data_IF_610775100945
#
_entry.id   IF_610775100945
#
_cell.length_a   1.000
_cell.length_b   1.000
_cell.length_c   1.000
_cell.angle_alpha   90.00
_cell.angle_beta   90.00
_cell.angle_gamma   90.00
#
_symmetry.space_group_name_H-M   'P 1'
#
loop_
_entity.id
_entity.type
_entity.pdbx_description
1 polymer ?
#
# COMPACT_ATOMS: atom_id res chain seq x y z
N UNK A 1 2.04 -22.79 -1.54
CA UNK A 1 3.18 -21.67 -1.59
C UNK A 1 3.97 -22.03 -2.01
N UNK A 2 4.70 -22.98 -0.86
CA UNK A 2 6.36 -23.45 -1.69
C UNK A 2 6.86 -23.65 -2.69
N UNK A 3 6.16 -24.23 -3.79
CA UNK A 3 6.41 -25.51 -5.00
C UNK A 3 6.74 -24.07 -5.96
N UNK A 4 5.97 -22.85 -6.37
CA UNK A 4 6.41 -21.72 -6.86
C UNK A 4 7.10 -21.02 -6.63
N UNK A 5 7.83 -20.91 -5.43
CA UNK A 5 8.47 -19.60 -4.37
C UNK A 5 9.50 -20.48 -3.84
N UNK A 6 10.97 -20.90 -4.53
CA UNK A 6 11.93 -21.60 -4.18
C UNK A 6 13.10 -20.74 -3.46
N UNK A 7 12.55 -19.56 -2.95
CA UNK A 7 13.21 -18.61 -1.91
C UNK A 7 12.84 -18.63 -1.01
N UNK A 8 11.51 -19.14 -0.57
CA UNK A 8 10.69 -19.49 0.54
C UNK A 8 11.10 -21.05 1.64
N UNK A 9 12.11 -22.07 0.68
CA UNK A 9 12.12 -23.30 1.11
C UNK A 9 12.48 -23.29 2.26
N UNK A 10 13.75 -22.51 2.66
CA UNK A 10 14.08 -22.18 3.78
C UNK A 10 13.76 -21.53 5.14
N UNK A 11 12.27 -20.70 4.47
CA UNK A 11 11.36 -20.19 5.87
C UNK A 11 10.25 -21.11 6.37
N UNK A 12 9.58 -21.89 5.59
CA UNK A 12 8.85 -22.57 5.58
C UNK A 12 8.58 -22.72 7.17
N UNK A 13 7.67 -23.22 7.81
CA UNK A 13 7.53 -23.48 9.20
C UNK A 13 8.48 -22.24 10.43
N UNK A 14 9.24 -21.25 9.74
CA UNK A 14 10.08 -19.83 10.82
C UNK A 14 8.98 -18.92 11.36
N UNK A 15 9.00 -18.21 11.97
CA UNK A 15 8.62 -17.25 12.30
C UNK A 15 9.77 -15.67 12.09
N UNK A 16 8.81 -15.10 10.89
CA UNK A 16 9.40 -14.20 10.57
C UNK A 16 9.01 -12.59 11.04
N UNK A 17 10.14 -11.97 11.25
CA UNK A 17 9.74 -10.60 11.21
C UNK A 17 9.39 -9.61 10.59
N UNK A 18 8.53 -9.01 10.74
CA UNK A 18 7.56 -8.17 9.35
C UNK A 18 8.56 -6.75 9.53
N UNK A 19 8.92 -6.40 8.43
CA UNK A 19 9.30 -5.00 8.41
C UNK A 19 7.87 -4.01 8.11
N UNK A 20 7.41 -4.29 6.98
CA UNK A 20 6.40 -3.10 6.57
C UNK A 20 5.38 -4.25 5.55
N UNK A 21 4.64 -3.57 5.77
CA UNK A 21 3.23 -4.03 4.88
C UNK A 21 3.18 -3.00 3.66
N UNK A 22 3.53 -3.51 2.52
CA UNK A 22 3.15 -2.36 1.46
C UNK A 22 1.63 -2.40 1.05
N UNK A 23 1.29 -1.01 0.53
CA UNK A 23 -0.29 -0.88 0.00
C UNK A 23 -0.29 0.32 -0.95
N UNK A 24 -1.14 0.02 -1.62
CA UNK A 24 -2.12 0.90 -2.77
C UNK A 24 -2.83 1.63 -2.36
N UNK A 25 -3.12 2.70 -2.93
CA UNK A 25 -4.13 3.80 -2.56
C UNK A 25 -4.69 3.16 -3.74
N UNK A 26 -6.36 3.10 -3.60
CA UNK A 26 -7.29 2.71 -4.50
C UNK A 26 -8.54 3.64 -4.78
N UNK A 27 -9.15 3.72 -6.21
CA UNK A 27 -10.40 4.62 -6.32
C UNK A 27 -11.39 3.83 -7.38
N UNK A 28 -12.75 3.73 -7.34
CA UNK A 28 -13.61 3.25 -8.18
C UNK A 28 -13.14 3.19 -9.58
N UNK A 29 -13.33 2.05 -10.12
CA UNK A 29 -13.07 2.36 -11.63
C UNK A 29 -13.95 3.59 -12.23
N UNK A 30 -13.36 4.13 -13.39
CA UNK A 30 -14.32 4.70 -14.16
C UNK A 30 -15.18 3.85 -15.00
N UNK A 31 -15.03 2.77 -15.28
CA UNK A 31 -15.25 2.17 -16.13
C UNK A 31 -17.08 1.43 -15.60
N UNK A 32 -17.89 1.57 -16.28
CA UNK A 32 -19.23 0.92 -15.65
C UNK A 32 -19.39 -0.22 -15.51
N UNK A 33 -18.99 -1.26 -16.09
CA UNK A 33 -18.89 -2.55 -16.43
C UNK A 33 -18.23 -3.25 -14.91
N UNK A 34 -17.32 -2.22 -14.06
CA UNK A 34 -16.74 -2.31 -12.73
C UNK A 34 -17.87 -2.10 -11.67
N UNK A 35 -18.56 -1.79 -12.21
CA UNK A 35 -20.21 -1.86 -10.77
C UNK A 35 -19.36 -0.78 -9.70
N UNK A 36 -18.16 0.12 -10.00
CA UNK A 36 -17.74 1.24 -8.61
C UNK A 36 -16.70 -0.07 -8.00
N UNK A 37 -16.26 -1.02 -8.11
CA UNK A 37 -15.43 -2.07 -7.81
C UNK A 37 -13.79 -1.20 -8.10
N UNK A 38 -13.21 -1.12 -6.99
CA UNK A 38 -11.86 -0.33 -6.65
C UNK A 38 -10.60 -0.80 -7.53
N UNK A 39 -9.86 -0.03 -7.85
CA UNK A 39 -8.54 -0.85 -8.92
C UNK A 39 -7.83 0.61 -8.31
N UNK A 40 -6.21 -0.16 -8.46
CA UNK A 40 -5.40 0.25 -7.43
C UNK A 40 -4.39 1.87 -8.46
N UNK A 41 -3.95 2.54 -7.60
CA UNK A 41 -3.01 3.34 -8.11
C UNK A 41 -1.68 3.22 -8.01
N UNK A 42 -1.20 2.56 -8.78
CA UNK A 42 0.45 2.22 -8.62
C UNK A 42 1.26 2.63 -9.95
N UNK A 43 2.33 3.47 -9.94
CA UNK A 43 3.53 3.72 -10.33
C UNK A 43 4.15 2.83 -10.39
N UNK A 44 4.59 1.70 -10.13
CA UNK A 44 5.74 0.84 -10.49
C UNK A 44 5.36 -0.78 -9.29
N UNK A 45 5.29 -1.55 -10.09
CA UNK A 45 4.78 -2.67 -9.46
C UNK A 45 6.30 -3.55 -8.90
N UNK A 46 7.26 -2.83 -8.90
CA UNK A 46 8.87 -3.18 -7.97
C UNK A 46 8.69 -3.30 -7.17
N UNK A 47 8.87 -4.55 -6.47
CA UNK A 47 9.66 -4.44 -4.99
C UNK A 47 11.24 -4.38 -4.78
N UNK A 48 11.89 -4.89 -5.85
CA UNK A 48 13.28 -4.93 -6.11
C UNK A 48 13.95 -5.18 -7.08
N UNK A 49 14.96 -3.86 -7.48
CA UNK A 49 15.69 -3.88 -8.64
C UNK A 49 17.08 -4.51 -9.06
N UNK A 50 17.01 -4.64 -7.82
CA UNK A 50 18.69 -5.43 -7.35
C UNK A 50 18.74 -6.73 -7.54
N UNK A 51 20.03 -6.84 -8.93
CA UNK A 51 20.74 -7.66 -9.44
C UNK A 51 20.84 -8.87 -8.90
N UNK A 52 19.86 -9.85 -9.08
CA UNK A 52 19.83 -11.55 -8.63
C UNK A 52 18.64 -11.11 -7.32
N UNK A 53 18.33 -10.58 -7.47
CA UNK A 53 17.12 -10.30 -5.75
C UNK A 53 15.84 -9.63 -6.43
N UNK A 54 15.70 -9.55 -7.67
CA UNK A 54 14.83 -8.69 -8.46
C UNK A 54 13.37 -9.35 -7.46
N UNK A 55 12.19 -8.56 -7.53
CA UNK A 55 11.19 -8.92 -6.87
C UNK A 55 10.04 -7.99 -7.39
N UNK A 56 9.03 -8.33 -7.30
CA UNK A 56 7.91 -7.53 -8.15
C UNK A 56 6.32 -7.89 -7.80
N UNK A 57 5.30 -7.27 -7.47
CA UNK A 57 3.70 -7.62 -7.36
C UNK A 57 3.21 -7.96 -8.75
N UNK A 58 2.74 -8.89 -8.90
CA UNK A 58 2.12 -9.26 -9.84
C UNK A 58 0.90 -9.40 -9.98
N UNK A 59 -0.44 -8.49 -10.32
CA UNK A 59 -1.67 -8.49 -10.73
C UNK A 59 -2.29 -9.37 -11.27
N UNK A 60 -2.64 -10.53 -10.95
CA UNK A 60 -3.42 -11.50 -11.03
C UNK A 60 -4.95 -11.21 -11.64
N UNK A 61 -5.67 -11.33 -12.81
CA UNK A 61 -6.66 -10.12 -12.93
C UNK A 61 -7.92 -11.13 -13.68
N UNK A 62 -9.12 -11.41 -12.77
CA UNK A 62 -10.06 -12.36 -13.11
C UNK A 62 -11.24 -11.07 -14.04
N UNK A 63 -10.87 -10.83 -15.31
CA UNK A 63 -11.90 -10.16 -16.14
C UNK A 63 -13.33 -10.65 -15.97
N UNK A 64 -13.67 -11.80 -15.77
CA UNK A 64 -14.75 -12.34 -15.73
C UNK A 64 -15.62 -11.54 -14.90
N UNK A 65 -15.13 -11.75 -13.50
CA UNK A 65 -15.48 -11.39 -12.40
C UNK A 65 -15.01 -9.86 -12.00
N UNK A 66 -14.70 -8.90 -12.73
CA UNK A 66 -14.26 -7.80 -12.40
C UNK A 66 -13.13 -7.56 -11.35
N UNK A 67 -12.34 -8.56 -10.76
CA UNK A 67 -11.78 -8.63 -10.11
C UNK A 67 -9.86 -8.68 -9.63
N UNK A 68 -8.93 -8.56 -9.18
CA UNK A 68 -7.74 -8.83 -9.32
C UNK A 68 -7.43 -9.00 -7.67
N UNK A 69 -6.27 -9.82 -8.24
CA UNK A 69 -5.32 -9.92 -6.52
C UNK A 69 -3.88 -10.15 -7.39
N UNK A 70 -2.32 -9.60 -5.75
CA UNK A 70 -1.69 -9.24 -6.18
C UNK A 70 -0.92 -10.79 -5.30
N UNK A 71 -0.14 -10.99 -6.38
CA UNK A 71 0.93 -11.67 -5.99
C UNK A 71 2.22 -11.72 -5.81
N UNK A 72 3.74 -11.97 -4.93
CA UNK A 72 4.23 -11.42 -5.13
C UNK A 72 5.44 -12.46 -6.17
N UNK A 73 6.43 -12.14 -7.01
CA UNK A 73 6.98 -13.01 -8.03
C UNK A 73 8.70 -12.72 -7.47
N UNK A 74 9.92 -13.11 -7.92
CA UNK A 74 10.80 -12.86 -7.68
C UNK A 74 11.67 -13.75 -8.87
N UNK A 75 12.90 -12.85 -8.92
CA UNK A 75 13.48 -13.16 -10.79
C UNK A 75 12.90 -11.94 -11.39
N UNK A 76 13.20 -12.47 -12.72
CA UNK A 76 12.61 -11.63 -14.03
C UNK A 76 11.44 -11.78 -14.28
N UNK A 77 10.43 -10.39 -14.80
CA UNK A 77 9.47 -11.03 -15.35
C UNK A 77 9.71 -11.65 -16.02
N UNK A 78 8.39 -11.92 -16.27
CA UNK A 78 8.10 -13.01 -17.59
C UNK A 78 7.91 -12.00 -19.07
N UNK A 79 7.61 -12.29 -20.23
CA UNK A 79 7.65 -11.54 -21.36
C UNK A 79 5.81 -11.51 -21.70
N UNK A 80 5.88 -10.16 -22.00
CA UNK A 80 4.25 -9.54 -21.73
C UNK A 80 4.03 -8.53 -20.27
N UNK A 81 4.61 -8.97 -19.49
CA UNK A 81 4.60 -7.95 -18.05
C UNK A 81 6.13 -6.80 -17.77
N UNK A 82 5.47 -5.59 -18.07
CA UNK A 82 6.47 -4.98 -17.67
C UNK A 82 6.12 -4.27 -16.13
N UNK A 83 6.94 -4.32 -14.96
CA UNK A 83 6.98 -3.87 -13.91
C UNK A 83 6.95 -2.28 -13.49
N UNK A 84 7.61 -1.99 -14.99
CA UNK A 84 7.39 -0.49 -14.92
C UNK A 84 6.11 0.26 -15.07
N UNK A 85 5.57 -0.63 -15.71
CA UNK A 85 4.29 -0.28 -16.44
C UNK A 85 2.52 -0.13 -15.26
N UNK A 86 2.92 0.89 -14.18
CA UNK A 86 2.18 0.40 -13.45
C UNK A 86 1.06 1.16 -13.95
N UNK A 87 0.00 1.68 -13.19
CA UNK A 87 -1.66 1.75 -13.46
C UNK A 87 -2.07 3.47 -13.06
N UNK A 88 -1.03 4.30 -12.81
CA UNK A 88 -0.87 5.26 -13.00
C UNK A 88 0.34 5.84 -13.49
N UNK A 89 0.73 7.40 -14.36
CA UNK A 89 1.84 7.59 -14.99
C UNK A 89 1.41 9.36 -15.09
N UNK A 90 2.19 10.08 -15.79
CA UNK A 90 2.58 11.62 -15.44
C UNK A 90 0.81 12.07 -16.22
N UNK A 91 0.24 11.17 -17.60
CA UNK A 91 -0.40 11.86 -18.13
C UNK A 91 -2.47 11.27 -17.65
N UNK A 92 -1.80 10.38 -16.79
CA UNK A 92 -3.46 10.03 -15.71
C UNK A 92 -2.91 8.31 -15.61
N UNK A 93 -4.12 7.76 -15.55
CA UNK A 93 -4.22 6.21 -15.41
C UNK A 93 -5.09 5.80 -16.29
N UNK A 94 -5.14 4.67 -15.83
CA UNK A 94 -5.81 3.22 -16.28
C UNK A 94 -6.57 2.24 -15.12
N UNK A 95 -7.74 1.94 -15.81
CA UNK A 95 -7.89 0.76 -15.41
C UNK A 95 -7.25 -0.46 -14.78
N UNK A 96 -6.63 -0.92 -13.73
CA UNK A 96 -5.65 -2.44 -14.18
C UNK A 96 -6.97 -3.66 -14.53
N UNK A 97 -8.19 -3.65 -14.54
CA UNK A 97 -8.83 -4.57 -14.81
C UNK A 97 -9.00 -4.60 -16.46
N UNK A 98 -9.78 -3.62 -16.53
CA UNK A 98 -10.30 -3.18 -17.87
C UNK A 98 -9.64 -2.58 -18.72
N UNK A 99 -8.58 -1.93 -18.64
CA UNK A 99 -7.68 -0.95 -19.36
C UNK A 99 -8.04 0.14 -19.49
N UNK A 100 -9.70 0.50 -19.05
CA UNK A 100 -10.20 2.00 -19.18
C UNK A 100 -9.35 3.32 -18.42
N UNK A 101 -9.53 4.19 -19.77
CA UNK A 101 -8.50 4.97 -19.12
C UNK A 101 -9.16 6.33 -18.01
N UNK A 102 -8.31 6.47 -17.02
CA UNK A 102 -8.24 7.00 -15.55
C UNK A 102 -7.87 8.48 -15.09
N UNK A 103 -8.50 9.52 -15.62
CA UNK A 103 -7.69 10.79 -15.77
C UNK A 103 -7.70 11.38 -14.37
N UNK A 104 -6.57 11.78 -13.94
CA UNK A 104 -6.56 12.76 -12.36
C UNK A 104 -8.02 13.60 -11.97
N UNK A 105 -8.39 13.87 -13.12
CA UNK A 105 -9.92 14.80 -12.63
C UNK A 105 -10.92 13.63 -12.12
N UNK A 106 -11.20 12.26 -12.44
CA UNK A 106 -11.80 11.32 -12.00
C UNK A 106 -11.41 10.82 -10.57
N UNK A 107 -9.66 10.40 -10.33
CA UNK A 107 -9.17 9.96 -9.23
C UNK A 107 -9.43 11.38 -8.04
N UNK A 108 -9.26 12.47 -8.67
CA UNK A 108 -9.51 14.06 -7.73
C UNK A 108 -11.10 13.68 -7.08
N UNK A 109 -12.17 13.75 -7.69
CA UNK A 109 -13.61 13.54 -7.42
C UNK A 109 -13.67 12.28 -6.56
N UNK A 110 -13.30 11.40 -7.15
CA UNK A 110 -13.07 9.99 -6.12
C UNK A 110 -12.61 10.30 -4.31
N UNK A 111 -11.51 10.97 -4.75
CA UNK A 111 -10.78 11.15 -3.33
C UNK A 111 -11.55 12.15 -2.39
N UNK A 112 -12.06 13.25 -3.01
CA UNK A 112 -13.08 14.42 -2.45
C UNK A 112 -14.59 14.07 -2.04
N UNK A 113 -14.82 12.94 -2.84
CA UNK A 113 -16.16 12.05 -2.06
C UNK A 113 -15.84 10.87 -1.46
N UNK A 114 -14.63 11.04 -0.38
CA UNK A 114 -14.00 10.68 0.69
C UNK A 114 -14.03 8.62 0.03
N UNK A 115 -13.94 8.67 -1.50
CA UNK A 115 -14.12 6.93 -1.93
C UNK A 115 -12.39 6.65 -2.55
N UNK A 116 -12.05 7.04 -1.60
CA UNK A 116 -10.13 6.54 -1.77
C UNK A 116 -9.67 5.55 -0.30
N UNK A 117 -9.46 4.08 -1.18
CA UNK A 117 -9.47 3.18 -0.04
C UNK A 117 -7.76 2.44 0.17
N UNK A 118 -7.58 2.11 0.67
CA UNK A 118 -6.43 1.14 0.02
C UNK A 118 -6.44 -0.26 0.14
N UNK A 119 -5.55 -1.07 -0.31
CA UNK A 119 -5.00 -2.57 -0.80
C UNK A 119 -3.93 -2.74 -0.37
N UNK A 120 -4.16 -3.73 0.39
CA UNK A 120 -2.56 -4.47 0.48
C UNK A 120 -1.62 -5.41 -0.58
N UNK A 121 -0.64 -4.74 -0.81
CA UNK A 121 0.28 -5.56 -2.02
C UNK A 121 1.21 -6.33 -1.71
N UNK A 122 2.21 -6.62 -0.66
CA UNK A 122 2.63 -7.50 -0.58
C UNK A 122 3.28 -6.97 1.18
N UNK A 123 4.24 -8.07 2.22
CA UNK A 123 4.02 -8.32 3.38
C UNK A 123 5.66 -8.35 3.26
N UNK A 124 6.90 -7.72 3.83
CA UNK A 124 8.35 -7.38 3.64
C UNK A 124 8.77 -7.88 5.04
N UNK A 125 9.37 -9.24 5.02
CA UNK A 125 9.73 -9.74 6.14
C UNK A 125 11.14 -9.61 6.17
N UNK A 126 12.22 -9.52 7.24
CA UNK A 126 13.54 -9.84 7.83
C UNK A 126 14.15 -11.14 7.56
N UNK A 127 15.24 -11.40 6.23
CA UNK A 127 15.30 -12.93 6.05
C UNK A 127 16.32 -12.39 6.35
N UNK A 128 17.33 -14.47 6.96
CA UNK A 128 18.27 -14.45 6.69
C UNK A 128 19.65 -13.76 5.90
N UNK A 129 19.30 -13.31 4.52
CA UNK A 129 20.21 -12.83 3.47
C UNK A 129 19.55 -10.79 3.34
N UNK A 130 18.80 -10.92 3.99
CA UNK A 130 18.08 -9.21 3.47
C UNK A 130 16.56 -9.64 3.07
N UNK A 131 15.59 -8.62 3.00
CA UNK A 131 14.86 -8.81 2.61
C UNK A 131 13.81 -9.73 1.64
N UNK A 132 12.83 -9.98 2.69
CA UNK A 132 12.17 -11.33 2.08
C UNK A 132 10.80 -10.79 1.49
N UNK A 133 9.74 -11.23 0.10
CA UNK A 133 8.43 -10.36 0.37
C UNK A 133 7.66 -11.26 -0.13
N UNK A 134 6.55 -11.32 0.42
CA UNK A 134 5.90 -12.22 0.53
C UNK A 134 4.30 -11.70 0.04
N UNK A 135 3.36 -12.81 -0.17
CA UNK A 135 2.14 -12.33 -1.12
C UNK A 135 1.48 -11.25 0.28
N UNK A 136 0.46 -10.71 0.02
CA UNK A 136 -0.88 -9.58 0.76
C UNK A 136 -1.23 -11.47 1.51
N UNK A 137 -1.82 -10.68 3.02
CA UNK A 137 -2.02 -11.17 3.63
C UNK A 137 -3.24 -10.96 4.87
N UNK A 138 -4.28 -11.79 3.91
CA UNK A 138 -5.58 -11.18 4.33
C UNK A 138 -6.11 -11.03 5.96
N UNK A 139 -5.46 -11.94 6.87
CA UNK A 139 -5.73 -11.58 8.11
C UNK A 139 -4.97 -10.34 8.97
N UNK A 140 -3.78 -10.05 8.32
CA UNK A 140 -3.18 -8.74 8.28
C UNK A 140 -3.65 -7.68 8.19
N UNK A 141 -4.59 -7.82 6.78
CA UNK A 141 -5.22 -6.38 6.04
C UNK A 141 -6.77 -6.02 7.22
N UNK A 142 -7.16 -7.34 7.53
CA UNK A 142 -8.62 -7.28 8.75
C UNK A 142 -8.47 -6.72 9.68
N UNK A 143 -6.95 -6.89 10.53
CA UNK A 143 -6.70 -6.67 11.76
C UNK A 143 -6.20 -4.81 11.47
N UNK A 144 -5.26 -4.18 10.19
CA UNK A 144 -5.12 -3.07 9.71
C UNK A 144 -6.46 -2.37 9.39
N UNK A 145 -7.29 -2.75 9.07
CA UNK A 145 -8.89 -2.20 9.13
C UNK A 145 -9.14 -2.16 10.20
N UNK A 146 -9.00 -2.52 11.27
CA UNK A 146 -9.51 -2.45 12.40
C UNK A 146 -8.82 -1.40 13.12
N UNK A 147 -7.99 -0.41 13.04
CA UNK A 147 -7.47 0.19 13.63
C UNK A 147 -7.90 1.33 13.73
N UNK A 148 -8.11 1.91 15.14
CA UNK A 148 -8.45 3.60 15.52
C UNK A 148 -7.38 4.16 16.02
N UNK A 149 -6.60 5.15 15.55
CA UNK A 149 -5.53 6.21 16.33
C UNK A 149 -6.73 6.55 17.51
N UNK A 150 -6.23 6.82 18.73
CA UNK A 150 -6.73 7.46 19.88
C UNK A 150 -6.83 9.08 20.10
N UNK A 151 -5.84 9.69 19.01
CA UNK A 151 -5.34 10.84 18.90
C UNK A 151 -4.80 11.35 17.12
N UNK A 152 -5.45 12.30 16.72
CA UNK A 152 -4.99 12.60 15.21
C UNK A 152 -4.78 14.05 15.11
N UNK A 153 -3.80 15.32 14.39
CA UNK A 153 -3.83 16.11 14.17
C UNK A 153 -5.02 16.74 13.40
N UNK A 154 -5.68 17.88 13.99
CA UNK A 154 -6.78 18.54 13.47
C UNK A 154 -6.03 20.00 12.34
N UNK A 155 -4.13 20.47 12.74
CA UNK A 155 -4.25 21.34 12.20
C UNK A 155 -4.79 21.12 9.99
N UNK A 156 -5.40 22.50 9.65
CA UNK A 156 -5.56 21.89 7.89
C UNK A 156 -4.28 21.96 6.85
N UNK A 157 -4.43 21.48 6.28
CA UNK A 157 -3.42 21.37 5.38
C UNK A 157 -3.05 22.87 4.51
N UNK A 158 -2.09 23.26 4.26
CA UNK A 158 -1.93 24.74 3.39
C UNK A 158 -2.90 24.86 2.29
N UNK A 159 -3.46 26.02 1.95
CA UNK A 159 -3.91 26.64 0.61
C UNK A 159 -2.53 26.73 -0.67
N UNK A 160 -2.38 25.94 -1.37
CA UNK A 160 -1.39 26.69 -2.36
C UNK A 160 -1.71 25.17 -3.60
N UNK A 161 -3.21 25.78 -4.04
CA UNK A 161 -3.29 25.42 -5.10
C UNK A 161 -2.27 25.02 -6.67
N UNK A 162 -1.19 25.97 -6.31
CA UNK A 162 -0.36 25.70 -7.43
C UNK A 162 1.25 24.51 -7.10
N UNK A 163 1.33 24.48 -6.08
CA UNK A 163 2.58 23.69 -5.87
C UNK A 163 2.25 22.80 -4.72
N UNK A 164 0.84 23.02 -3.88
CA UNK A 164 0.65 21.78 -3.14
C UNK A 164 -0.79 21.48 -3.42
N UNK A 165 -0.97 20.56 -3.98
CA UNK A 165 -2.04 19.61 -4.94
C UNK A 165 -2.67 18.53 -3.85
N UNK A 166 -2.26 18.21 -2.69
CA UNK A 166 -2.86 17.03 -2.03
C UNK A 166 -4.03 17.30 -1.67
N UNK A 167 -4.52 19.23 -1.08
CA UNK A 167 -6.33 18.97 -1.07
C UNK A 167 -6.95 18.65 -1.69
N UNK A 168 -6.68 18.55 -3.16
CA UNK A 168 -7.53 18.23 -4.86
C UNK A 168 -7.36 17.20 -4.54
N UNK A 169 -7.28 16.09 -3.64
CA UNK A 169 -7.58 14.51 -3.40
C UNK A 169 -8.43 14.73 -2.11
N UNK A 170 -9.27 15.19 -1.87
CA UNK A 170 -9.77 14.98 -0.11
C UNK A 170 -9.02 15.07 0.76
N UNK A 171 -8.12 15.36 0.39
CA UNK A 171 -6.88 15.43 1.55
C UNK A 171 -6.86 16.97 2.34
N UNK A 172 -7.68 17.70 3.50
CA UNK A 172 -7.65 18.48 4.15
C UNK A 172 -7.07 19.06 5.35
N UNK A 173 -6.88 18.09 6.34
CA UNK A 173 -6.01 18.13 7.41
C UNK A 173 -4.35 17.62 7.43
N UNK A 174 -3.55 17.61 7.88
CA UNK A 174 -2.61 16.86 8.25
C UNK A 174 -2.92 15.56 8.44
N UNK A 175 -3.71 15.10 9.14
CA UNK A 175 -4.63 13.61 9.45
C UNK A 175 -4.90 13.00 8.65
N UNK A 176 -5.55 13.77 7.28
CA UNK A 176 -5.79 13.16 5.80
C UNK A 176 -4.48 12.17 5.35
N UNK A 177 -3.39 13.14 6.04
CA UNK A 177 -2.16 12.27 5.19
C UNK A 177 -2.06 10.84 5.54
N UNK A 178 -2.43 10.43 6.61
CA UNK A 178 -2.33 8.99 6.83
C UNK A 178 -3.28 8.48 6.76
N UNK A 179 -3.36 7.08 7.35
CA UNK A 179 -4.48 5.80 7.49
C UNK A 179 -4.29 5.98 8.85
N UNK A 180 -6.32 5.41 9.03
CA UNK A 180 -5.91 4.65 10.70
C UNK A 180 -4.79 4.14 11.26
N UNK A 181 -4.40 3.19 10.61
CA UNK A 181 -3.32 2.37 11.35
C UNK A 181 -1.98 2.72 11.03
N UNK A 182 -2.00 4.05 10.49
CA UNK A 182 -0.45 4.84 10.06
C UNK A 182 -0.32 5.95 11.19
N UNK A 183 -1.64 6.06 11.67
CA UNK A 183 -1.67 7.24 13.20
C UNK A 183 -2.15 6.64 14.23
N UNK A 184 -2.42 5.39 13.94
CA UNK A 184 -2.19 4.50 15.73
C UNK A 184 -1.00 4.30 15.87
N UNK A 185 0.13 3.35 14.61
CA UNK A 185 1.03 3.57 15.16
C UNK A 185 1.95 4.51 15.39
N UNK A 186 2.14 5.44 15.14
CA UNK A 186 2.73 7.18 15.00
C UNK A 186 2.30 7.12 16.75
N UNK A 187 0.90 7.33 17.00
CA UNK A 187 0.77 7.77 18.11
C UNK A 187 1.39 6.37 19.26
N UNK A 188 0.91 5.55 19.02
CA UNK A 188 1.71 4.30 19.96
C UNK A 188 3.11 4.85 20.24
N UNK A 189 3.89 4.89 18.95
CA UNK A 189 5.16 5.11 19.27
C UNK A 189 5.92 6.74 20.07
N UNK A 190 4.78 7.68 19.68
CA UNK A 190 4.96 8.66 20.56
C UNK A 190 4.68 8.29 22.51
N UNK A 191 3.38 7.85 22.26
CA UNK A 191 3.17 7.31 23.73
C UNK A 191 4.07 6.84 24.75
N UNK A 192 4.68 5.57 23.50
CA UNK A 192 5.72 4.63 24.38
C UNK A 192 7.32 5.73 24.15
N UNK A 193 7.32 6.58 23.70
CA UNK A 193 9.10 7.66 24.56
C UNK A 193 8.47 8.24 25.43
N UNK A 194 7.12 8.56 25.74
CA UNK A 194 6.31 9.22 26.77
C UNK A 194 7.02 8.67 28.41
N UNK A 195 6.61 7.28 27.89
CA UNK A 195 6.72 6.25 28.98
C UNK A 195 8.02 5.83 29.10
N UNK A 196 8.95 5.47 28.24
CA UNK A 196 10.31 5.13 28.68
C UNK A 196 11.21 6.95 29.27
N UNK A 197 10.94 7.97 28.94
CA UNK A 197 11.15 8.88 29.47
C UNK A 197 11.13 9.26 31.29
N UNK A 198 9.61 8.56 31.33
CA UNK A 198 9.02 8.65 32.64
C UNK A 198 9.63 7.40 33.49
N UNK A 199 10.37 6.79 33.00
CA UNK A 199 11.21 5.31 33.89
C UNK A 199 12.34 5.43 33.74
N UNK A 200 13.14 6.00 32.73
CA UNK A 200 14.43 6.68 32.96
C UNK A 200 14.78 8.06 34.30
N UNK A 201 13.69 8.88 34.43
CA UNK A 201 13.61 9.66 35.18
C UNK A 201 13.36 9.34 36.69
N UNK A 202 12.91 8.11 36.51
CA UNK A 202 12.17 7.34 38.32
C UNK A 202 13.48 6.42 37.92
N UNK A 203 14.39 5.86 37.61
CA UNK A 203 15.70 4.86 37.93
C UNK A 203 16.62 5.85 38.11
N UNK A 204 16.81 7.27 37.69
CA UNK A 204 17.54 8.27 37.67
C UNK A 204 17.88 8.18 39.77
N UNK A 205 16.71 8.22 40.17
CA UNK A 205 15.92 8.90 41.38
C UNK A 205 16.46 7.81 42.76
#
# INVERSE_FOLDING_TARGET
>A
MAKDRPDLKNYVGQELTVIAWLWARTVPSPDPSMAGKHVPLIRSFWLSKKKGKEAFVYPVIDKGKGEYRFEVRVGKPNEGFDPDDGTIRRAGGRCLVTGAAMGFPHVRKQGQQGQMKTRQMAVVVEGNRGRVYLDPDASHAAIAEQAVPSWSPSAELPHNPRDFKTPNYGMKTFADLFTPRQLTALVTFSDLVGEARAKVLEDCR
#
